data_IF_917766253933
#
_entry.id   IF_917766253933
#
_cell.length_a   1.000
_cell.length_b   1.000
_cell.length_c   1.000
_cell.angle_alpha   90.00
_cell.angle_beta   90.00
_cell.angle_gamma   90.00
#
_symmetry.space_group_name_H-M   'P 1'
#
loop_
_entity.id
_entity.type
_entity.pdbx_description
1 polymer ?
#
# COMPACT_ATOMS: atom_id res chain seq x y z
N UNK A 1 8.83 -29.81 13.43
CA UNK A 1 8.97 -29.44 12.39
C UNK A 1 10.05 -29.36 12.19
N UNK A 2 10.00 -29.90 11.03
CA UNK A 2 11.16 -29.97 9.95
C UNK A 2 11.16 -28.20 8.83
N UNK A 3 12.37 -27.38 9.59
CA UNK A 3 11.84 -26.16 9.42
C UNK A 3 13.24 -26.15 8.05
N UNK A 4 13.09 -25.82 6.57
CA UNK A 4 14.11 -25.41 6.04
C UNK A 4 14.49 -24.13 6.15
N UNK A 5 15.51 -23.63 6.08
CA UNK A 5 16.28 -22.74 6.57
C UNK A 5 16.10 -21.67 5.27
N UNK A 6 15.16 -20.83 5.08
CA UNK A 6 15.89 -19.93 4.76
C UNK A 6 14.29 -18.55 4.17
N UNK A 7 13.76 -18.23 5.92
CA UNK A 7 12.80 -17.29 5.85
C UNK A 7 13.17 -16.04 6.17
N UNK A 8 13.34 -14.76 5.21
CA UNK A 8 13.04 -13.15 5.48
C UNK A 8 11.94 -12.82 5.98
N UNK A 9 12.42 -12.09 7.12
CA UNK A 9 11.47 -11.30 7.60
C UNK A 9 10.53 -10.66 6.91
N UNK A 10 9.42 -10.43 7.06
CA UNK A 10 8.07 -9.62 6.20
C UNK A 10 7.81 -9.09 7.78
N UNK A 11 7.64 -8.04 7.52
CA UNK A 11 6.52 -6.66 8.64
C UNK A 11 5.67 -7.11 9.39
N UNK A 12 5.20 -7.85 10.64
CA UNK A 12 4.39 -8.80 11.61
C UNK A 12 3.53 -7.39 11.61
N UNK A 13 1.85 -6.88 11.01
CA UNK A 13 0.91 -6.42 11.88
C UNK A 13 0.02 -7.25 11.63
N UNK A 14 -0.69 -7.33 12.58
CA UNK A 14 -1.78 -8.59 13.22
C UNK A 14 -1.74 -9.87 12.43
N UNK A 15 -0.75 -11.04 12.76
CA UNK A 15 -0.99 -12.38 12.98
C UNK A 15 -1.00 -13.19 14.52
N UNK A 16 -2.07 -13.57 14.74
CA UNK A 16 -1.99 -14.44 15.44
C UNK A 16 -3.09 -15.22 16.54
N UNK A 17 -3.96 -15.57 15.41
CA UNK A 17 -5.14 -16.70 15.81
C UNK A 17 -4.87 -18.10 14.93
N UNK A 18 -4.05 -17.89 13.89
CA UNK A 18 -4.05 -18.75 12.87
C UNK A 18 -3.39 -20.02 13.60
N UNK A 19 -3.98 -21.74 13.38
CA UNK A 19 -3.26 -22.55 13.60
C UNK A 19 -2.08 -22.71 12.10
N UNK A 20 -0.36 -22.20 12.56
CA UNK A 20 0.07 -22.77 11.30
C UNK A 20 -0.10 -23.96 10.45
N UNK A 21 -0.62 -25.14 10.76
CA UNK A 21 -0.86 -26.18 10.09
C UNK A 21 -1.66 -25.53 8.67
N UNK A 22 -2.37 -25.10 8.67
CA UNK A 22 -3.17 -23.59 7.62
C UNK A 22 -2.77 -23.36 6.55
N UNK A 23 -1.84 -23.12 7.06
CA UNK A 23 -1.02 -21.71 5.83
C UNK A 23 0.23 -22.53 5.17
N UNK A 24 -0.34 -22.49 3.69
CA UNK A 24 0.76 -23.01 3.15
C UNK A 24 0.93 -21.79 1.75
N UNK A 25 2.46 -21.57 1.96
CA UNK A 25 2.97 -20.56 1.00
C UNK A 25 3.94 -21.16 0.31
N UNK A 26 3.96 -20.82 -0.99
CA UNK A 26 5.35 -21.44 -1.89
C UNK A 26 6.48 -20.17 -2.07
N UNK A 27 7.28 -20.56 -2.41
CA UNK A 27 8.25 -19.68 -2.58
C UNK A 27 7.86 -18.30 -3.50
N UNK A 28 8.97 -17.14 -2.97
CA UNK A 28 8.55 -16.05 -4.12
C UNK A 28 6.99 -15.27 -3.77
N UNK A 29 6.37 -15.69 -3.00
CA UNK A 29 5.16 -15.15 -2.84
C UNK A 29 5.37 -13.09 -2.02
N UNK A 30 4.48 -12.44 -2.57
CA UNK A 30 4.61 -11.60 -2.46
C UNK A 30 3.02 -10.38 -1.85
N UNK A 31 3.93 -9.93 -1.11
CA UNK A 31 2.34 -9.23 0.35
C UNK A 31 2.53 -7.65 0.26
N UNK A 32 1.46 -7.20 0.40
CA UNK A 32 1.06 -5.86 0.63
C UNK A 32 0.59 -5.35 1.38
N UNK A 33 0.39 -3.70 1.88
CA UNK A 33 -0.48 -3.86 2.99
C UNK A 33 -1.67 -3.82 3.30
N UNK A 34 -2.20 -4.52 4.57
CA UNK A 34 -3.58 -4.77 4.44
C UNK A 34 -3.99 -6.23 3.79
N UNK A 35 -3.19 -7.26 3.15
CA UNK A 35 -3.54 -7.99 2.90
C UNK A 35 -3.86 -9.34 4.28
N UNK A 36 -4.96 -10.25 4.35
CA UNK A 36 -5.62 -10.95 5.38
C UNK A 36 -5.68 -11.80 4.82
N UNK A 37 -4.87 -12.62 5.40
CA UNK A 37 -5.40 -14.56 4.82
C UNK A 37 -6.57 -14.86 5.95
N UNK A 38 -7.70 -15.20 5.87
CA UNK A 38 -8.45 -15.38 6.94
C UNK A 38 -8.56 -17.18 7.03
N UNK A 39 -8.14 -17.90 8.08
CA UNK A 39 -7.91 -19.22 8.31
C UNK A 39 -9.39 -20.00 8.86
N UNK A 40 -10.35 -18.88 8.89
CA UNK A 40 -11.64 -19.12 9.50
C UNK A 40 -12.62 -18.53 8.70
N UNK A 41 -14.24 -18.85 8.53
CA UNK A 41 -14.98 -18.19 8.29
C UNK A 41 -16.20 -18.98 9.57
N UNK A 42 -17.27 -17.82 9.95
CA UNK A 42 -18.14 -18.29 10.53
C UNK A 42 -19.57 -18.03 10.02
N UNK A 43 -20.41 -19.68 9.50
CA UNK A 43 -21.21 -19.29 8.81
C UNK A 43 -22.87 -18.73 9.46
N UNK A 44 -23.43 -18.90 8.71
CA UNK A 44 -24.96 -18.07 9.12
C UNK A 44 -25.46 -18.99 10.48
N UNK A 45 -25.29 -20.26 10.36
CA UNK A 45 -25.54 -21.39 11.41
C UNK A 45 -24.87 -21.10 12.88
N UNK A 46 -23.48 -20.48 12.58
CA UNK A 46 -22.52 -20.48 13.99
C UNK A 46 -21.59 -21.39 13.90
N UNK A 47 -21.62 -21.94 13.07
CA UNK A 47 -20.09 -23.13 12.77
C UNK A 47 -19.18 -22.49 12.81
N UNK A 48 -18.06 -22.73 12.87
CA UNK A 48 -16.48 -22.45 12.27
C UNK A 48 -16.42 -23.37 10.97
N UNK A 49 -16.09 -22.50 10.67
CA UNK A 49 -15.46 -23.44 9.21
C UNK A 49 -14.00 -22.90 9.06
N UNK A 50 -13.08 -24.24 9.12
CA UNK A 50 -11.83 -23.78 9.11
C UNK A 50 -11.24 -24.56 8.08
N UNK A 51 -10.28 -24.14 7.10
CA UNK A 51 -9.54 -24.88 5.87
C UNK A 51 -8.35 -24.26 5.25
N UNK A 52 -7.59 -25.09 4.90
CA UNK A 52 -6.15 -24.79 4.62
C UNK A 52 -6.24 -23.54 3.52
N UNK A 53 -5.04 -22.41 3.61
CA UNK A 53 -4.89 -21.65 2.51
C UNK A 53 -3.93 -22.10 1.57
N UNK A 54 -3.48 -22.16 0.45
CA UNK A 54 -2.34 -22.35 -0.25
C UNK A 54 -2.20 -21.59 -1.34
N UNK A 55 -1.12 -20.81 -1.28
CA UNK A 55 -0.74 -19.65 -2.17
C UNK A 55 0.53 -20.58 -3.09
N UNK A 56 0.30 -20.24 -4.32
CA UNK A 56 0.94 -20.53 -5.52
C UNK A 56 2.22 -20.24 -5.60
N UNK A 57 3.58 -20.26 -6.11
CA UNK A 57 5.15 -19.81 -6.07
C UNK A 57 4.76 -18.07 -6.85
N UNK A 58 5.39 -17.59 -6.54
CA UNK A 58 5.60 -15.82 -7.58
C UNK A 58 4.32 -15.10 -7.30
N UNK A 59 3.05 -15.45 -6.56
CA UNK A 59 1.68 -14.98 -6.63
C UNK A 59 2.03 -13.53 -6.25
N UNK A 60 1.26 -12.58 -6.41
CA UNK A 60 1.90 -11.20 -5.83
C UNK A 60 0.16 -11.04 -5.21
N UNK A 61 0.34 -10.84 -3.53
CA UNK A 61 -1.49 -10.47 -3.19
C UNK A 61 -1.02 -8.86 -2.86
N UNK A 62 -2.00 -8.13 -3.79
CA UNK A 62 -1.87 -6.84 -3.36
C UNK A 62 -2.86 -6.08 -2.35
N UNK A 63 -2.60 -4.73 -2.42
CA UNK A 63 -3.49 -4.32 -1.06
C UNK A 63 -5.05 -4.08 -0.64
N UNK A 64 -4.83 -4.38 0.89
CA UNK A 64 -6.12 -4.74 0.91
C UNK A 64 -7.06 -6.00 0.61
N UNK A 65 -6.20 -6.97 0.16
CA UNK A 65 -7.07 -7.93 -0.14
C UNK A 65 -7.06 -8.87 1.01
N UNK A 66 -8.26 -9.81 0.54
CA UNK A 66 -8.84 -10.78 1.77
C UNK A 66 -8.90 -11.97 1.18
N UNK A 67 -7.97 -13.24 2.00
CA UNK A 67 -8.39 -14.57 0.90
C UNK A 67 -8.56 -15.75 2.14
N UNK A 68 -10.00 -16.19 1.83
CA UNK A 68 -11.24 -16.69 2.50
C UNK A 68 -10.42 -18.36 2.69
N UNK A 69 -10.88 -18.80 3.82
CA UNK A 69 -10.11 -20.65 3.90
C UNK A 69 -10.42 -21.44 2.90
N UNK A 70 -9.83 -22.36 2.45
CA UNK A 70 -10.40 -23.71 1.72
C UNK A 70 -9.62 -22.81 0.00
N UNK A 71 -9.33 -21.58 0.09
CA UNK A 71 -8.99 -21.16 -1.30
C UNK A 71 -6.86 -21.53 -1.55
N UNK A 72 -7.10 -22.45 -2.81
CA UNK A 72 -5.63 -22.31 -3.42
C UNK A 72 -5.43 -22.12 -4.63
N UNK A 73 -4.63 -20.89 -4.69
CA UNK A 73 -4.16 -20.27 -5.56
C UNK A 73 -2.97 -20.29 -6.31
N UNK A 74 -3.48 -20.46 -7.74
CA UNK A 74 -2.09 -20.83 -8.44
C UNK A 74 -0.85 -20.33 -8.66
N UNK A 75 0.08 -21.16 -9.26
CA UNK A 75 1.26 -20.21 -9.43
C UNK A 75 1.09 -18.60 -10.62
N UNK A 76 1.97 -17.50 -10.14
CA UNK A 76 2.32 -16.51 -10.60
C UNK A 76 0.93 -15.85 -11.35
N UNK A 77 -0.39 -15.92 -9.82
CA UNK A 77 -1.37 -15.08 -9.69
C UNK A 77 -0.96 -13.75 -9.09
N UNK A 78 -1.81 -12.87 -9.69
CA UNK A 78 -1.71 -11.40 -9.46
C UNK A 78 -3.01 -11.02 -8.85
N UNK A 79 -3.20 -10.80 -7.34
CA UNK A 79 -4.52 -10.36 -6.90
C UNK A 79 -5.10 -9.14 -6.82
N UNK A 80 -5.23 -8.28 -7.31
CA UNK A 80 -5.44 -7.09 -6.97
C UNK A 80 -6.46 -6.30 -6.51
N UNK A 81 -6.02 -4.95 -5.92
CA UNK A 81 -6.06 -4.16 -4.74
C UNK A 81 -7.87 -4.84 -4.39
N UNK A 82 -8.18 -4.48 -2.96
CA UNK A 82 -9.52 -4.06 -2.42
C UNK A 82 -10.57 -6.23 -2.84
N UNK A 83 -9.47 -6.67 -3.23
CA UNK A 83 -10.34 -8.04 -3.76
C UNK A 83 -10.08 -9.21 -2.62
N UNK A 84 -11.61 -9.43 -2.79
CA UNK A 84 -12.14 -11.06 -1.92
C UNK A 84 -11.92 -12.13 -2.69
N UNK A 85 -11.02 -13.26 -2.15
CA UNK A 85 -11.09 -14.21 -3.00
C UNK A 85 -11.49 -14.94 -2.01
N UNK A 86 -12.25 -15.90 -2.69
CA UNK A 86 -13.34 -17.20 -2.01
C UNK A 86 -13.03 -18.68 -2.75
N UNK A 87 -13.22 -19.64 -2.19
CA UNK A 87 -12.44 -20.72 -2.88
C UNK A 87 -13.35 -21.06 -4.18
N UNK A 88 -14.44 -20.95 -4.50
CA UNK A 88 -14.91 -20.67 -5.50
C UNK A 88 -14.28 -19.77 -6.80
N UNK A 89 -13.35 -19.09 -6.41
CA UNK A 89 -12.87 -18.12 -7.19
C UNK A 89 -11.45 -18.30 -8.00
N UNK A 90 -11.29 -19.53 -7.62
CA UNK A 90 -9.86 -19.83 -8.18
C UNK A 90 -10.29 -20.73 -9.45
N UNK A 91 -9.50 -20.14 -10.93
CA UNK A 91 -9.40 -20.69 -11.67
C UNK A 91 -8.07 -21.87 -11.85
N UNK A 92 -8.21 -23.06 -12.76
CA UNK A 92 -6.70 -23.94 -12.48
C UNK A 92 -5.38 -22.95 -13.27
N UNK A 93 -5.60 -21.97 -14.24
CA UNK A 93 -4.97 -21.66 -14.81
C UNK A 93 -3.59 -20.66 -14.20
N UNK A 94 -2.64 -20.86 -15.03
CA UNK A 94 -1.55 -19.62 -14.32
C UNK A 94 -1.47 -18.01 -14.77
N UNK A 95 -1.08 -17.47 -14.23
CA UNK A 95 -0.39 -15.84 -14.66
C UNK A 95 -1.66 -15.32 -14.98
N UNK A 96 -2.97 -15.32 -13.96
CA UNK A 96 -4.02 -14.64 -13.88
C UNK A 96 -3.72 -13.56 -12.99
N UNK A 97 -4.87 -12.40 -13.30
CA UNK A 97 -5.16 -11.77 -12.90
C UNK A 97 -6.45 -11.64 -11.80
N UNK A 98 -6.52 -11.60 -11.00
CA UNK A 98 -7.72 -11.57 -10.17
C UNK A 98 -8.32 -10.05 -9.42
N UNK A 99 -9.07 -9.98 -9.77
CA UNK A 99 -10.00 -8.37 -9.48
C UNK A 99 -11.46 -8.66 -8.42
N UNK A 100 -11.25 -8.10 -7.74
CA UNK A 100 -13.19 -7.56 -7.68
C UNK A 100 -13.58 -8.49 -6.15
N UNK A 101 -14.86 -8.37 -5.64
CA UNK A 101 -15.36 -8.65 -4.40
C UNK A 101 -16.86 -9.42 -5.09
N UNK A 102 -16.82 -10.55 -5.58
CA UNK A 102 -16.19 -11.35 -5.13
C UNK A 102 -15.09 -11.39 -6.63
N UNK A 103 -14.01 -12.04 -6.25
CA UNK A 103 -12.77 -11.71 -7.27
C UNK A 103 -13.53 -12.57 -8.74
N UNK A 104 -13.30 -11.44 -9.65
CA UNK A 104 -13.28 -12.26 -10.93
C UNK A 104 -12.14 -12.13 -12.00
N UNK A 105 -11.73 -13.11 -12.78
CA UNK A 105 -10.75 -12.90 -13.74
C UNK A 105 -10.71 -11.87 -14.34
N UNK A 106 -9.56 -10.65 -14.61
CA UNK A 106 -9.84 -10.12 -15.70
C UNK A 106 -9.26 -10.30 -17.17
N UNK A 107 -10.11 -9.66 -18.38
CA UNK A 107 -9.73 -10.09 -19.55
C UNK A 107 -7.59 -9.69 -20.17
N UNK A 108 -7.41 -9.44 -19.33
CA UNK A 108 -5.79 -9.25 -19.78
C UNK A 108 -5.21 -9.94 -18.86
N UNK A 109 -3.58 -10.24 -19.35
CA UNK A 109 -2.63 -11.75 -18.53
C UNK A 109 -1.44 -10.10 -18.11
N UNK A 110 -0.99 -10.45 -17.18
CA UNK A 110 0.39 -9.62 -17.01
C UNK A 110 1.35 -10.04 -18.24
N UNK A 111 2.32 -9.63 -18.58
CA UNK A 111 3.01 -9.32 -19.56
C UNK A 111 3.99 -9.55 -18.67
N UNK A 112 5.14 -11.08 -18.80
CA UNK A 112 5.85 -11.98 -18.09
C UNK A 112 7.24 -10.50 -18.66
N UNK A 113 7.41 -9.40 -17.77
CA UNK A 113 8.54 -8.46 -18.20
C UNK A 113 9.77 -9.57 -17.23
N UNK A 114 10.08 -10.79 -17.28
CA UNK A 114 11.08 -11.13 -16.38
C UNK A 114 12.63 -11.15 -17.72
N UNK A 115 12.21 -10.81 -18.72
CA UNK A 115 13.39 -10.15 -19.74
C UNK A 115 14.29 -8.87 -19.25
N UNK A 116 13.50 -8.09 -18.60
CA UNK A 116 14.01 -7.42 -18.48
C UNK A 116 15.03 -6.97 -16.55
N UNK A 117 14.50 -8.30 -15.74
CA UNK A 117 15.38 -9.10 -14.58
C UNK A 117 16.24 -10.18 -14.43
N UNK A 118 16.49 -10.67 -15.80
CA UNK A 118 16.82 -11.95 -16.31
C UNK A 118 18.59 -11.66 -16.15
N UNK A 119 18.85 -10.29 -16.72
CA UNK A 119 19.78 -9.50 -17.07
C UNK A 119 21.04 -8.87 -15.35
N UNK A 120 19.54 -9.00 -14.19
CA UNK A 120 20.09 -8.56 -13.42
C UNK A 120 20.12 -9.38 -11.77
N UNK A 121 19.28 -10.66 -11.97
CA UNK A 121 19.21 -11.26 -11.09
C UNK A 121 20.33 -13.00 -10.87
N UNK A 122 21.11 -12.25 -10.82
CA UNK A 122 21.94 -13.86 -10.82
C UNK A 122 22.66 -13.65 -9.07
N UNK A 123 22.24 -12.85 -8.48
CA UNK A 123 22.44 -13.26 -6.87
C UNK A 123 21.33 -13.43 -6.00
N UNK A 124 21.47 -14.73 -5.16
CA UNK A 124 20.82 -15.12 -4.51
C UNK A 124 21.23 -14.55 -3.37
N UNK A 125 20.53 -13.26 -3.00
CA UNK A 125 20.38 -12.20 -1.72
C UNK A 125 20.42 -13.13 -0.49
N UNK A 126 21.53 -13.62 0.14
CA UNK A 126 20.81 -13.56 0.86
C UNK A 126 20.71 -12.46 1.81
N UNK A 127 20.14 -11.59 2.88
CA UNK A 127 20.47 -10.60 3.19
C UNK A 127 21.97 -10.42 4.05
N UNK A 128 22.78 -10.07 3.46
CA UNK A 128 24.12 -9.65 3.96
C UNK A 128 24.02 -9.34 5.80
N UNK A 129 24.86 -10.60 6.70
CA UNK A 129 24.94 -9.59 8.28
C UNK A 129 25.32 -8.25 8.02
N UNK A 130 26.07 -8.22 6.97
CA UNK A 130 26.44 -6.40 7.57
C UNK A 130 25.43 -5.84 7.09
N UNK A 131 24.41 -5.78 6.00
CA UNK A 131 23.11 -5.11 6.08
C UNK A 131 22.06 -4.90 6.79
N UNK A 132 22.38 -6.15 7.69
CA UNK A 132 21.06 -6.27 8.85
C UNK A 132 21.67 -5.59 10.31
N UNK A 133 22.90 -5.64 10.10
CA UNK A 133 23.65 -4.96 11.17
C UNK A 133 23.43 -3.84 11.49
N UNK A 134 23.73 -2.91 9.93
CA UNK A 134 23.48 -1.73 9.44
C UNK A 134 22.01 -1.10 9.63
N UNK A 135 20.91 -2.16 9.30
CA UNK A 135 19.84 -1.36 9.80
C UNK A 135 19.34 -1.54 11.25
N UNK A 136 19.83 -2.20 11.94
CA UNK A 136 19.31 -2.51 13.27
C UNK A 136 20.10 -1.29 13.82
N UNK A 137 21.59 -1.33 13.80
CA UNK A 137 22.30 0.21 14.29
C UNK A 137 21.63 1.17 13.94
N UNK A 138 21.24 1.26 12.77
CA UNK A 138 20.34 2.96 12.10
C UNK A 138 18.87 3.10 12.80
N UNK A 139 17.92 2.00 13.25
CA UNK A 139 16.75 1.77 14.05
C UNK A 139 17.08 2.28 15.46
N UNK A 140 18.15 1.18 15.61
CA UNK A 140 18.31 1.84 17.35
C UNK A 140 18.99 3.48 17.60
N UNK A 141 19.66 3.87 16.49
CA UNK A 141 20.56 5.16 16.57
C UNK A 141 19.20 6.61 16.48
N UNK A 142 18.36 6.04 15.66
CA UNK A 142 16.86 6.84 15.11
C UNK A 142 15.99 6.52 16.75
N UNK A 143 15.91 5.62 16.85
CA UNK A 143 15.15 5.75 17.93
C UNK A 143 15.39 6.25 19.54
N UNK A 144 16.93 6.27 19.48
CA UNK A 144 17.19 6.74 20.84
C UNK A 144 17.05 8.45 20.47
N UNK A 145 18.04 8.77 19.16
CA UNK A 145 17.09 10.40 18.78
C UNK A 145 16.17 10.60 19.49
N UNK A 146 14.91 9.79 18.65
CA UNK A 146 13.24 10.15 18.88
C UNK A 146 13.10 10.13 20.74
N UNK A 147 13.24 9.22 20.98
CA UNK A 147 13.52 9.34 22.30
C UNK A 147 13.63 10.61 22.80
N UNK A 148 15.03 10.53 22.87
CA UNK A 148 15.45 12.11 23.54
C UNK A 148 15.16 13.24 23.04
N UNK A 149 14.16 13.47 21.57
CA UNK A 149 13.71 14.64 21.34
C UNK A 149 12.41 14.89 21.96
N UNK A 150 11.46 13.77 22.26
CA UNK A 150 10.50 13.55 23.70
C UNK A 150 10.90 13.90 24.82
N UNK A 151 11.44 13.43 25.35
CA UNK A 151 11.84 13.30 26.61
C UNK A 151 12.69 15.07 27.29
N UNK A 152 13.47 15.62 26.34
CA UNK A 152 14.09 16.37 26.43
C UNK A 152 13.52 17.84 25.91
N UNK A 153 12.18 17.82 25.16
CA UNK A 153 12.13 18.73 24.69
C UNK A 153 10.24 19.05 25.44
N UNK A 154 9.99 20.13 25.63
CA UNK A 154 8.60 20.32 25.85
C UNK A 154 7.68 19.69 25.31
N UNK A 155 6.38 19.21 25.40
CA UNK A 155 5.60 18.35 24.26
C UNK A 155 5.16 19.30 23.32
N UNK A 156 4.87 20.43 23.17
CA UNK A 156 4.57 21.20 21.88
C UNK A 156 5.81 21.85 20.93
N UNK A 157 6.66 21.09 21.61
CA UNK A 157 8.09 21.82 20.96
C UNK A 157 8.62 20.61 19.71
N UNK A 158 8.35 19.32 20.18
CA UNK A 158 8.60 18.13 19.96
C UNK A 158 8.08 17.81 18.78
N UNK A 159 6.81 17.59 18.77
CA UNK A 159 5.90 17.44 17.33
C UNK A 159 6.60 18.45 16.24
N UNK A 160 6.43 19.94 16.53
CA UNK A 160 6.77 20.71 15.84
C UNK A 160 8.13 20.37 15.02
N UNK A 161 9.05 20.11 15.71
CA UNK A 161 10.40 19.58 15.52
C UNK A 161 10.55 18.42 14.46
N UNK A 162 9.70 17.28 14.63
CA UNK A 162 9.76 16.17 14.47
C UNK A 162 8.90 16.08 12.88
N UNK A 163 7.75 16.92 12.88
CA UNK A 163 6.77 17.76 11.30
C UNK A 163 8.20 18.30 10.56
N UNK A 164 8.90 19.12 11.08
CA UNK A 164 10.02 19.94 10.35
C UNK A 164 11.25 18.84 9.87
N UNK A 165 11.57 17.70 10.56
CA UNK A 165 12.56 16.92 9.70
C UNK A 165 12.03 16.01 9.15
N UNK A 166 10.68 15.06 8.92
CA UNK A 166 9.63 14.47 8.30
C UNK A 166 10.42 15.48 6.95
N UNK A 167 9.81 16.75 6.76
CA UNK A 167 9.85 17.26 6.05
C UNK A 167 11.24 17.34 4.82
N UNK A 168 12.07 17.87 5.55
CA UNK A 168 13.37 18.25 5.32
C UNK A 168 13.95 16.96 4.37
N UNK A 169 13.80 15.66 4.96
CA UNK A 169 14.03 14.23 5.17
C UNK A 169 13.61 13.68 3.59
N UNK A 170 12.08 14.05 3.90
CA UNK A 170 11.50 13.78 2.91
C UNK A 170 11.59 14.34 1.18
N UNK A 171 11.81 15.91 1.55
CA UNK A 171 12.56 16.80 0.10
C UNK A 171 13.57 15.82 -0.57
N UNK A 172 14.50 15.82 0.64
CA UNK A 172 16.16 15.59 0.34
C UNK A 172 16.02 14.30 -0.10
N UNK A 173 15.27 13.26 0.30
CA UNK A 173 14.92 11.94 -0.30
C UNK A 173 14.65 11.74 -1.58
N UNK A 174 13.49 13.08 -2.11
CA UNK A 174 12.85 13.27 -3.76
C UNK A 174 13.82 14.06 -4.46
N UNK A 175 14.70 14.78 -3.75
CA UNK A 175 15.60 15.47 -4.36
C UNK A 175 17.13 14.46 -5.16
N UNK A 176 17.33 13.67 -4.40
CA UNK A 176 18.03 12.37 -4.68
C UNK A 176 17.50 11.34 -5.31
N UNK A 177 16.16 11.26 -5.19
CA UNK A 177 15.84 10.39 -6.06
C UNK A 177 15.50 10.61 -7.54
N UNK A 178 16.43 10.47 -8.60
CA UNK A 178 16.63 10.98 -9.61
C UNK A 178 15.82 11.02 -11.05
N UNK A 179 14.57 11.35 -10.95
CA UNK A 179 13.75 11.49 -11.74
C UNK A 179 12.64 10.28 -12.18
N UNK A 180 13.90 9.57 -11.60
CA UNK A 180 12.83 7.83 -12.05
C UNK A 180 11.62 7.45 -11.74
N UNK A 181 11.40 6.70 -12.47
CA UNK A 181 9.46 6.30 -12.32
C UNK A 181 9.46 4.71 -11.74
N UNK A 182 10.78 4.18 -12.20
CA UNK A 182 10.39 2.78 -11.77
C UNK A 182 11.23 2.28 -10.74
N UNK A 183 11.30 1.64 -10.13
CA UNK A 183 12.19 0.53 -9.33
C UNK A 183 12.05 -0.49 -8.97
N UNK A 184 13.20 -1.27 -8.63
CA UNK A 184 13.12 -2.76 -8.78
C UNK A 184 12.63 -3.08 -7.13
N UNK A 185 12.01 -4.24 -6.69
CA UNK A 185 11.78 -4.62 -5.46
C UNK A 185 12.96 -4.20 -4.67
N UNK A 186 13.83 -5.21 -5.02
CA UNK A 186 15.50 -5.08 -4.40
C UNK A 186 15.91 -3.62 -4.03
N UNK A 187 15.88 -2.67 -4.77
CA UNK A 187 15.90 -1.55 -5.24
C UNK A 187 15.39 -0.89 -3.52
N UNK A 188 14.13 -0.81 -3.93
CA UNK A 188 12.89 -0.18 -2.86
C UNK A 188 13.36 -0.60 -1.68
N UNK A 189 13.93 -2.11 -1.28
CA UNK A 189 14.03 -2.26 0.12
C UNK A 189 15.50 -2.36 0.55
N UNK A 190 16.65 -2.14 -0.19
CA UNK A 190 17.77 -1.67 -0.21
C UNK A 190 18.40 -0.69 0.03
N UNK A 191 17.10 0.76 -0.55
CA UNK A 191 17.17 2.17 -0.38
C UNK A 191 16.85 2.93 0.74
N UNK A 192 16.45 3.63 1.01
CA UNK A 192 16.38 4.82 2.25
C UNK A 192 15.19 5.16 2.53
N UNK A 193 14.54 3.71 1.81
CA UNK A 193 12.81 4.02 2.02
C UNK A 193 12.02 3.65 2.74
N UNK A 194 13.15 2.29 3.48
CA UNK A 194 12.99 1.58 4.55
C UNK A 194 12.71 2.76 6.11
N UNK A 195 14.23 3.74 5.90
CA UNK A 195 14.33 4.29 7.22
C UNK A 195 13.41 5.42 6.93
N UNK A 196 12.91 5.99 5.37
CA UNK A 196 11.48 6.72 5.88
C UNK A 196 10.36 6.26 6.13
N UNK A 197 10.22 4.76 6.23
CA UNK A 197 8.71 4.17 6.81
C UNK A 197 9.16 4.13 8.61
N UNK A 198 10.20 3.84 8.57
CA UNK A 198 10.46 3.68 10.22
C UNK A 198 10.27 5.40 10.96
N UNK A 199 10.62 6.39 10.07
CA UNK A 199 10.44 8.02 10.69
C UNK A 199 8.91 8.36 10.82
N UNK A 200 8.65 7.76 9.38
CA UNK A 200 7.03 7.87 9.25
C UNK A 200 5.95 7.22 10.79
N UNK A 201 6.57 6.20 10.83
CA UNK A 201 6.09 5.06 11.92
C UNK A 201 5.80 6.01 12.91
N UNK A 202 6.47 6.23 13.85
CA UNK A 202 6.67 7.01 14.82
C UNK A 202 5.67 8.20 14.71
N UNK A 203 5.88 9.10 13.97
CA UNK A 203 5.46 10.27 13.11
C UNK A 203 3.83 10.24 13.05
N UNK A 204 3.59 9.14 11.99
CA UNK A 204 1.74 8.64 12.15
C UNK A 204 1.28 8.25 13.91
N UNK A 205 1.99 8.09 14.88
CA UNK A 205 1.61 7.34 16.32
C UNK A 205 1.20 8.68 17.12
N UNK A 206 2.84 9.94 17.02
CA UNK A 206 2.88 10.81 17.93
C UNK A 206 2.67 11.94 17.27
N UNK A 207 1.85 12.17 16.27
CA UNK A 207 1.63 13.72 15.54
C UNK A 207 0.80 13.84 13.93
N UNK A 208 0.27 12.14 13.92
CA UNK A 208 -0.92 12.17 12.83
C UNK A 208 -1.75 12.31 13.84
N UNK A 209 -2.17 11.99 14.57
CA UNK A 209 -3.76 11.80 15.32
C UNK A 209 -4.19 13.74 15.26
N UNK A 210 -2.81 14.39 15.76
CA UNK A 210 -3.07 15.74 16.18
C UNK A 210 -3.43 16.28 14.73
N UNK A 211 -2.86 16.11 13.44
CA UNK A 211 -3.44 16.63 12.11
C UNK A 211 -4.18 16.14 11.78
N UNK A 212 -5.25 14.80 11.68
CA UNK A 212 -5.96 13.96 10.87
C UNK A 212 -7.07 15.20 11.59
N UNK A 213 -7.98 15.80 9.97
CA UNK A 213 -9.14 16.10 9.89
C UNK A 213 -8.87 17.81 10.22
N UNK A 214 -7.51 18.15 10.45
CA UNK A 214 -7.07 19.42 10.25
C UNK A 214 -7.01 20.32 9.21
N UNK A 215 -6.70 21.78 9.04
CA UNK A 215 -6.08 22.06 7.76
C UNK A 215 -4.71 22.42 7.97
N UNK A 216 -3.99 21.68 9.07
CA UNK A 216 -2.19 21.53 9.27
C UNK A 216 -1.99 20.53 8.49
N UNK A 217 -2.59 19.03 8.57
CA UNK A 217 -2.66 17.95 7.93
C UNK A 217 -2.43 18.45 5.97
N UNK A 218 -3.15 19.68 5.74
CA UNK A 218 -3.12 20.02 4.61
C UNK A 218 -1.73 20.91 3.87
N UNK A 219 -1.06 21.52 4.99
CA UNK A 219 -0.32 22.52 5.25
C UNK A 219 1.11 21.23 4.74
N UNK A 220 1.27 20.59 5.60
CA UNK A 220 2.13 19.06 6.26
C UNK A 220 2.00 18.43 4.47
N UNK A 221 1.53 18.26 4.01
CA UNK A 221 1.43 17.77 2.69
C UNK A 221 2.00 18.50 1.52
N UNK A 222 1.44 19.64 1.41
CA UNK A 222 1.62 20.75 0.24
C UNK A 222 3.16 21.08 0.65
N UNK A 223 3.51 21.18 2.30
CA UNK A 223 5.57 20.97 2.71
C UNK A 223 6.17 19.25 2.15
N UNK A 224 5.40 18.91 2.34
CA UNK A 224 6.32 17.45 1.48
C UNK A 224 6.01 17.61 -0.13
N UNK A 225 5.06 17.67 -1.05
CA UNK A 225 5.01 18.20 -2.19
C UNK A 225 4.11 18.07 -2.50
N UNK A 226 2.53 17.62 -1.90
CA UNK A 226 1.16 17.40 -2.95
C UNK A 226 1.03 19.35 -3.24
N UNK A 227 0.02 19.01 -3.99
CA UNK A 227 -0.32 20.03 -4.92
C UNK A 227 -1.90 20.32 -4.51
N UNK A 228 -1.77 21.16 -3.62
CA UNK A 228 -3.15 21.16 -2.76
C UNK A 228 -4.11 22.20 -2.94
N UNK A 229 -5.12 22.39 -3.40
CA UNK A 229 -6.19 23.71 -3.40
C UNK A 229 -7.26 23.96 -2.48
N UNK A 230 -7.31 24.78 -2.17
CA UNK A 230 -8.36 25.40 -1.21
C UNK A 230 -9.20 24.68 -0.75
N UNK A 231 -9.78 24.55 0.54
CA UNK A 231 -10.50 23.83 1.31
C UNK A 231 -10.96 22.82 0.64
N UNK A 232 -9.66 22.01 1.29
CA UNK A 232 -9.63 20.36 0.79
C UNK A 232 -9.77 19.99 2.32
N UNK A 233 -10.75 18.58 2.45
CA UNK A 233 -10.29 18.44 3.58
C UNK A 233 -10.03 16.68 3.60
N UNK A 234 -8.58 16.65 4.06
CA UNK A 234 -7.75 15.28 4.89
C UNK A 234 -8.43 14.50 6.01
N UNK A 235 -9.26 13.38 6.10
CA UNK A 235 -9.47 12.67 6.95
C UNK A 235 -8.58 12.37 7.81
N UNK A 236 -7.17 11.56 7.51
CA UNK A 236 -6.14 11.41 7.87
C UNK A 236 -5.01 11.31 7.09
N UNK A 237 -3.68 11.39 8.20
CA UNK A 237 -2.09 11.10 7.73
C UNK A 237 -1.66 10.30 6.72
N UNK A 238 -2.36 9.10 6.76
CA UNK A 238 -2.36 8.11 5.80
C UNK A 238 -2.58 7.93 4.39
N UNK A 239 -4.03 9.17 3.83
CA UNK A 239 -4.47 9.38 2.71
C UNK A 239 -3.66 9.51 1.66
N UNK A 240 -2.48 10.15 1.72
CA UNK A 240 -1.58 10.59 0.11
C UNK A 240 -0.65 9.48 1.06
N UNK A 241 -0.11 8.86 -0.31
CA UNK A 241 1.56 7.63 0.41
C UNK A 241 2.00 8.32 -0.60
N UNK A 242 2.36 9.14 -1.50
CA UNK A 242 3.15 9.62 -2.29
C UNK A 242 2.70 11.24 -2.61
N UNK A 243 2.79 12.08 -1.85
CA UNK A 243 2.45 13.15 -1.60
C UNK A 243 3.24 14.46 -2.61
N UNK A 244 4.19 13.96 -3.61
CA UNK A 244 4.96 15.02 -4.09
C UNK A 244 4.46 14.63 -5.77
N UNK A 245 3.66 13.60 -6.13
CA UNK A 245 2.67 12.92 -7.08
C UNK A 245 1.54 13.16 -7.09
N UNK A 246 0.93 13.45 -6.22
CA UNK A 246 -0.66 14.23 -5.90
C UNK A 246 -1.06 15.33 -6.52
N UNK A 247 -1.80 15.75 -7.19
CA UNK A 247 -2.36 16.57 -7.04
C UNK A 247 -4.18 16.74 -6.55
N UNK A 248 -4.13 17.62 -5.93
CA UNK A 248 -5.40 17.60 -5.22
C UNK A 248 -6.30 19.24 -5.42
N UNK A 249 -7.39 19.20 -6.21
CA UNK A 249 -8.10 20.47 -6.77
C UNK A 249 -8.98 21.52 -5.54
N UNK A 250 -8.86 22.30 -5.60
CA UNK A 250 -9.85 23.11 -4.74
C UNK A 250 -11.18 22.18 -4.36
N UNK A 251 -12.12 22.66 -3.12
CA UNK A 251 -13.15 21.85 -2.05
C UNK A 251 -13.30 20.10 -2.43
N UNK A 252 -12.24 19.83 -2.63
CA UNK A 252 -12.10 18.07 -2.44
C UNK A 252 -12.38 17.63 -0.85
N UNK A 253 -12.75 16.82 -1.09
CA UNK A 253 -13.06 16.23 0.36
C UNK A 253 -12.88 14.56 -0.25
N UNK A 254 -11.73 14.11 0.97
CA UNK A 254 -11.50 12.57 1.18
C UNK A 254 -12.29 12.42 2.71
N UNK A 255 -12.84 11.10 2.69
CA UNK A 255 -13.57 10.41 3.87
C UNK A 255 -12.24 9.42 4.32
N UNK A 256 -12.63 9.27 5.45
CA UNK A 256 -12.14 7.57 6.54
C UNK A 256 -11.33 6.66 5.56
N UNK A 257 -10.13 6.54 5.54
CA UNK A 257 -9.42 5.15 4.67
C UNK A 257 -9.72 5.61 3.46
N UNK A 258 -10.11 6.81 2.62
CA UNK A 258 -10.15 7.18 1.22
C UNK A 258 -8.56 7.31 1.18
N UNK A 259 -7.88 6.59 0.02
CA UNK A 259 -6.02 6.50 -0.25
C UNK A 259 -5.99 7.16 -1.87
N UNK A 260 -5.04 8.15 -1.53
CA UNK A 260 -4.51 8.11 -3.22
C UNK A 260 -3.23 7.57 -3.24
N UNK A 261 -2.79 6.68 -4.16
CA UNK A 261 -1.63 6.07 -4.04
C UNK A 261 -1.00 6.06 -5.31
N UNK A 262 0.04 6.66 -5.49
CA UNK A 262 0.51 7.39 -6.62
C UNK A 262 1.90 6.54 -7.32
N UNK A 263 1.49 4.91 -6.63
CA UNK A 263 2.51 3.99 -7.19
C UNK A 263 1.70 2.53 -6.94
N UNK A 264 2.09 2.13 -8.33
CA UNK A 264 1.51 0.19 -8.47
C UNK A 264 2.53 -0.65 -7.74
N UNK A 265 2.81 -1.69 -7.88
CA UNK A 265 3.68 -2.64 -7.47
C UNK A 265 3.23 -3.70 -8.68
N UNK A 266 4.05 -3.91 -9.35
CA UNK A 266 4.02 -4.98 -10.92
C UNK A 266 4.82 -5.58 -11.00
N UNK A 267 4.53 -6.93 -10.83
CA UNK A 267 6.06 -7.49 -11.22
C UNK A 267 7.02 -8.12 -10.87
N UNK A 268 7.41 -7.22 -9.58
CA UNK A 268 8.33 -6.64 -8.91
C UNK A 268 9.06 -5.73 -9.15
N UNK A 269 8.32 -5.24 -9.79
CA UNK A 269 8.57 -3.25 -10.18
C UNK A 269 7.56 -2.52 -9.74
N UNK A 270 8.30 -1.22 -8.43
CA UNK A 270 7.63 -0.64 -8.30
C UNK A 270 7.46 0.84 -9.27
N UNK A 271 6.28 1.32 -9.96
CA UNK A 271 6.04 2.44 -10.92
C UNK A 271 5.28 3.27 -10.27
N UNK A 272 5.88 4.03 -10.61
CA UNK A 272 5.21 5.76 -10.20
C UNK A 272 4.40 6.70 -10.98
N UNK A 273 3.33 7.52 -10.97
CA UNK A 273 2.66 7.87 -11.91
C UNK A 273 2.04 8.81 -10.85
N UNK A 274 1.67 10.59 -11.53
CA UNK A 274 1.02 11.05 -10.80
C UNK A 274 -0.52 10.81 -10.68
N UNK A 275 -1.30 11.54 -9.93
CA UNK A 275 -2.44 11.26 -9.44
C UNK A 275 -3.19 12.58 -9.13
N UNK A 276 -4.41 12.70 -10.48
CA UNK A 276 -5.02 14.32 -10.88
C UNK A 276 -6.71 13.89 -9.59
N UNK A 277 -6.88 14.77 -8.77
CA UNK A 277 -7.69 14.84 -7.83
C UNK A 277 -8.73 16.23 -8.34
N UNK A 278 -9.26 16.39 -9.39
CA UNK A 278 -10.00 17.94 -9.65
C UNK A 278 -10.80 18.15 -8.47
N UNK A 279 -11.16 19.61 -8.65
CA UNK A 279 -12.56 20.28 -7.92
C UNK A 279 -13.47 19.71 -7.75
N UNK A 280 -13.64 20.07 -6.44
CA UNK A 280 -15.40 19.58 -5.73
C UNK A 280 -15.47 17.86 -6.15
N UNK A 281 -14.39 17.36 -6.29
CA UNK A 281 -14.78 15.96 -6.16
C UNK A 281 -14.80 15.26 -4.52
N UNK A 282 -15.37 13.94 -4.59
CA UNK A 282 -15.56 13.58 -3.36
C UNK A 282 -15.09 11.87 -3.08
N UNK A 283 -14.07 11.92 -2.33
CA UNK A 283 -13.55 10.04 -1.98
C UNK A 283 -14.62 9.75 -1.16
N UNK A 284 -15.44 8.81 -1.07
CA UNK A 284 -15.77 7.97 0.34
C UNK A 284 -14.83 7.79 1.07
N UNK A 285 -15.77 6.81 2.32
CA UNK A 285 -14.57 5.96 2.80
C UNK A 285 -14.15 4.61 2.61
N UNK A 286 -13.04 4.68 2.71
CA UNK A 286 -12.39 2.83 2.00
C UNK A 286 -12.04 3.19 0.44
N UNK A 287 -12.08 4.21 0.09
CA UNK A 287 -12.20 4.23 -1.50
C UNK A 287 -10.53 4.22 -1.53
N UNK A 288 -9.90 3.50 -2.45
CA UNK A 288 -8.53 3.61 -3.36
C UNK A 288 -8.28 4.17 -4.76
N UNK A 289 -7.60 4.97 -4.78
CA UNK A 289 -7.37 5.72 -6.47
C UNK A 289 -5.79 5.29 -6.45
N UNK A 290 -5.78 4.63 -7.77
CA UNK A 290 -4.20 4.38 -8.08
C UNK A 290 -3.41 5.14 -9.12
N UNK A 291 -2.53 4.89 -9.45
CA UNK A 291 -1.33 5.40 -9.98
C UNK A 291 -2.11 5.91 -11.47
N UNK A 292 -1.72 7.12 -11.65
CA UNK A 292 -1.90 7.65 -13.14
C UNK A 292 -3.56 8.29 -13.52
N UNK A 293 -4.45 7.50 -12.27
CA UNK A 293 -5.96 8.03 -12.56
C UNK A 293 -5.48 9.67 -12.58
N UNK A 294 -7.09 10.28 -13.11
CA UNK A 294 -7.53 11.56 -13.30
C UNK A 294 -9.20 11.52 -13.31
N UNK A 295 -9.27 12.48 -12.17
CA UNK A 295 -10.92 12.43 -12.06
C UNK A 295 -11.11 13.94 -12.41
N UNK A 296 -11.63 14.55 -13.55
CA UNK A 296 -11.97 15.12 -14.02
C UNK A 296 -12.62 16.90 -13.19
N UNK A 297 -13.53 16.03 -12.39
CA UNK A 297 -13.72 17.36 -11.12
C UNK A 297 -15.13 16.96 -10.99
N UNK A 298 -15.51 16.97 -9.61
CA UNK A 298 -17.26 16.82 -9.71
C UNK A 298 -17.23 15.29 -9.15
N UNK A 299 -16.24 14.64 -9.07
CA UNK A 299 -16.71 12.94 -9.04
C UNK A 299 -17.03 12.65 -7.85
N UNK A 300 -18.22 11.30 -7.52
CA UNK A 300 -18.37 11.25 -6.52
C UNK A 300 -17.68 9.21 -6.44
N UNK A 301 -17.17 9.29 -5.88
CA UNK A 301 -16.12 8.17 -5.44
C UNK A 301 -16.87 7.20 -4.50
N UNK A 302 -17.86 6.61 -4.69
CA UNK A 302 -18.59 5.86 -3.48
C UNK A 302 -18.06 4.91 -2.73
N UNK A 303 -18.28 4.44 -0.85
CA UNK A 303 -17.77 4.17 -0.29
C UNK A 303 -17.00 2.25 -0.96
N UNK A 304 -15.62 2.02 -0.86
CA UNK A 304 -14.94 0.82 -1.01
C UNK A 304 -14.86 0.61 -2.52
N UNK A 305 -15.07 1.90 -3.37
CA UNK A 305 -14.66 2.06 -4.82
C UNK A 305 -12.93 1.84 -5.06
N UNK A 306 -12.25 0.92 -5.96
CA UNK A 306 -11.50 0.67 -6.44
C UNK A 306 -11.23 1.53 -8.32
N UNK A 307 -10.71 3.13 -8.13
CA UNK A 307 -10.33 3.74 -9.30
C UNK A 307 -9.53 3.16 -9.71
N UNK A 308 -9.10 2.71 -11.23
CA UNK A 308 -8.07 1.67 -11.82
C UNK A 308 -7.15 2.85 -12.23
N UNK A 309 -5.48 2.31 -12.28
CA UNK A 309 -4.57 2.80 -13.03
C UNK A 309 -4.98 3.22 -14.37
N UNK A 310 -4.70 4.64 -14.63
CA UNK A 310 -4.30 5.53 -16.14
C UNK A 310 -6.31 5.68 -16.16
N UNK A 311 -6.92 5.38 -15.33
CA UNK A 311 -8.35 5.82 -15.49
C UNK A 311 -8.42 7.28 -15.44
N UNK A 312 -9.51 7.48 -16.39
CA UNK A 312 -10.06 9.04 -16.53
C UNK A 312 -11.50 8.85 -16.04
N UNK A 313 -11.83 9.71 -15.02
CA UNK A 313 -13.18 9.26 -14.77
C UNK A 313 -14.07 11.26 -15.26
N UNK A 314 -15.20 11.41 -15.93
CA UNK A 314 -15.60 12.25 -16.75
C UNK A 314 -15.73 13.16 -15.22
N UNK A 315 -16.11 14.62 -15.81
CA UNK A 315 -16.49 15.85 -14.37
C UNK A 315 -18.16 15.00 -14.40
N UNK A 316 -18.51 15.36 -13.23
CA UNK A 316 -19.86 15.35 -13.10
C UNK A 316 -20.43 13.74 -12.84
N UNK A 317 -19.55 13.06 -12.80
CA UNK A 317 -20.24 11.16 -12.26
C UNK A 317 -19.78 10.63 -11.39
N UNK A 318 -20.37 9.58 -10.87
CA UNK A 318 -20.75 9.03 -9.91
C UNK A 318 -20.15 7.58 -10.51
N UNK A 319 -18.93 6.75 -9.19
CA UNK A 319 -18.71 5.58 -9.26
C UNK A 319 -18.89 4.61 -8.25
N UNK A 320 -18.65 3.70 -8.45
CA UNK A 320 -18.90 2.48 -7.38
C UNK A 320 -18.03 1.35 -8.16
N UNK A 321 -17.68 -0.20 -7.18
CA UNK A 321 -17.36 -1.01 -7.30
C UNK A 321 -15.70 -1.54 -7.42
N UNK A 322 -15.62 -2.05 -7.29
CA UNK A 322 -14.08 -3.05 -7.50
C UNK A 322 -13.80 -3.74 -8.91
N UNK A 323 -13.95 -3.69 -9.70
CA UNK A 323 -12.99 -1.74 -10.57
C UNK A 323 -14.20 -1.12 -10.25
N UNK A 324 -13.70 0.05 -10.32
CA UNK A 324 -14.78 1.52 -10.11
C UNK A 324 -15.99 1.10 -11.46
N UNK A 325 -16.87 1.21 -11.54
CA UNK A 325 -17.79 1.76 -12.62
C UNK A 325 -18.68 2.75 -12.25
N UNK A 326 -19.29 3.45 -13.44
CA UNK A 326 -19.80 4.66 -13.60
C UNK A 326 -21.36 4.25 -13.39
N UNK A 327 -21.64 4.91 -12.07
CA UNK A 327 -23.51 4.90 -11.77
C UNK A 327 -24.15 6.45 -11.77
N UNK A 328 -25.83 6.07 -12.05
CA UNK A 328 -26.34 7.08 -12.28
C UNK A 328 -26.13 8.42 -11.40
#
# INVERSE_FOLDING_TARGET
>A
AHIEDDVKFAEFTQILYFPTDLLNIERGVTTFAGTKLASFEMTKEGLCYLDEIHIGANTNLTNWCTIMPGTRLSPKTMIGSLTLIVPDTVSKDTNRVLLGIPAREMPFVLVDTTSFVDGLSSSSNSVSMHTLMFNCLHFFLYKSAFIILYLSLPVAFSPLLHIMIVCVVYRFSIAIRNKRTQFTFSEVINCSQQFFRLWMFDFFIFVGPYLSGTQFLVFFYRALGAQIGCDVILPHISCLTDPDLATIGDHVRLQRGAHVQCHTFEQRVLKFAPVNVNHSSVLMNNTLVLSGAILHGRNRILPWTLVMKNDQLPPNTNWSGVPAQQIL
#
